data_IF_993453026346
#
_entry.id   IF_993453026346
#
_cell.length_a   1.000
_cell.length_b   1.000
_cell.length_c   1.000
_cell.angle_alpha   90.00
_cell.angle_beta   90.00
_cell.angle_gamma   90.00
#
_symmetry.space_group_name_H-M   'P 1'
#
loop_
_entity.id
_entity.type
_entity.pdbx_description
1 polymer ?
#
# COMPACT_ATOMS: atom_id res chain seq x y z
N UNK A 1 23.06 -1.81 12.10
CA UNK A 1 21.65 -2.41 12.12
C UNK A 1 20.90 -0.87 12.75
N UNK A 2 20.56 -0.21 12.14
CA UNK A 2 18.78 0.30 12.10
C UNK A 2 17.68 -0.35 12.67
N UNK A 3 17.46 0.03 14.41
CA UNK A 3 15.98 -0.34 14.31
C UNK A 3 14.91 0.68 13.41
N UNK A 4 14.43 -0.25 12.26
CA UNK A 4 13.05 0.60 12.43
C UNK A 4 11.98 0.16 13.28
N UNK A 5 11.66 1.61 13.73
CA UNK A 5 10.05 1.89 14.38
C UNK A 5 9.11 1.69 13.42
N UNK A 6 8.33 0.68 13.64
CA UNK A 6 6.75 0.78 12.68
C UNK A 6 5.84 1.76 13.26
N UNK A 7 5.87 3.01 12.99
CA UNK A 7 4.65 3.87 13.18
C UNK A 7 3.36 3.33 12.65
N UNK A 8 2.53 2.62 13.22
CA UNK A 8 1.15 2.51 12.68
C UNK A 8 0.25 3.67 13.79
N UNK A 9 -0.79 4.38 12.75
CA UNK A 9 -1.83 4.93 13.56
C UNK A 9 -2.57 4.00 14.42
N UNK A 10 -3.04 4.60 15.27
CA UNK A 10 -3.60 3.51 15.90
C UNK A 10 -5.43 3.24 15.47
N UNK A 11 -5.92 4.00 14.65
CA UNK A 11 -7.12 3.69 14.10
C UNK A 11 -6.76 3.30 12.64
N UNK A 12 -5.74 2.80 12.18
CA UNK A 12 -5.40 2.41 11.12
C UNK A 12 -5.48 1.01 10.57
N UNK A 13 -6.59 0.22 10.12
CA UNK A 13 -6.65 -1.22 9.94
C UNK A 13 -5.43 -1.71 8.46
N UNK A 14 -4.63 -2.23 8.54
CA UNK A 14 -4.08 -3.39 7.20
C UNK A 14 -4.02 -4.81 7.21
N UNK A 15 -4.21 -4.60 5.21
CA UNK A 15 -4.40 -5.76 5.45
C UNK A 15 -3.82 -7.13 5.47
N UNK A 16 -2.70 -7.29 6.65
CA UNK A 16 -2.38 -8.30 7.18
C UNK A 16 -1.99 -8.91 8.55
N UNK A 17 -2.91 -8.97 9.55
CA UNK A 17 -2.74 -9.76 11.05
C UNK A 17 -3.56 -10.91 10.09
N UNK A 18 -2.65 -12.15 9.80
CA UNK A 18 -2.97 -13.49 9.54
C UNK A 18 -3.53 -14.25 10.77
N UNK A 19 -4.23 -13.52 11.79
CA UNK A 19 -4.77 -14.14 12.72
C UNK A 19 -6.60 -14.27 12.46
N UNK A 20 -7.36 -14.80 12.49
CA UNK A 20 -8.29 -14.79 11.92
C UNK A 20 -9.67 -15.35 10.71
N UNK A 21 -9.03 -16.57 10.33
CA UNK A 21 -10.10 -17.87 10.03
C UNK A 21 -10.93 -18.21 10.81
N UNK A 22 -12.18 -17.81 12.01
CA UNK A 22 -13.30 -18.50 12.32
C UNK A 22 -14.36 -18.05 12.26
N UNK A 23 -14.93 -19.30 11.44
CA UNK A 23 -16.69 -19.42 11.94
C UNK A 23 -17.33 -18.14 11.40
N UNK A 24 -17.90 -18.26 10.32
CA UNK A 24 -18.73 -17.08 9.82
C UNK A 24 -20.20 -17.54 10.34
N UNK A 25 -20.49 -16.86 11.36
CA UNK A 25 -21.50 -16.98 11.76
C UNK A 25 -22.86 -15.81 11.11
N UNK A 26 -24.32 -16.24 11.32
CA UNK A 26 -24.96 -16.04 10.37
C UNK A 26 -25.26 -14.42 11.28
N UNK A 27 -25.05 -13.32 10.25
CA UNK A 27 -25.12 -11.81 10.60
C UNK A 27 -26.71 -11.40 10.05
N UNK A 28 -27.27 -11.13 10.30
CA UNK A 28 -28.52 -10.22 9.95
C UNK A 28 -27.94 -8.69 9.53
N UNK A 29 -28.46 -8.32 8.17
CA UNK A 29 -27.94 -7.10 8.07
C UNK A 29 -29.07 -6.36 8.20
N UNK A 30 -29.08 -5.79 9.34
CA UNK A 30 -30.03 -5.09 9.52
C UNK A 30 -29.72 -3.19 8.25
N UNK A 31 -31.06 -2.73 7.79
CA UNK A 31 -31.14 -2.19 6.26
C UNK A 31 -30.48 -0.81 6.77
N UNK A 32 -29.01 -0.67 6.54
CA UNK A 32 -28.15 0.58 6.52
C UNK A 32 -28.93 1.45 5.02
N UNK A 33 -29.10 2.82 5.31
CA UNK A 33 -29.89 3.67 4.91
C UNK A 33 -29.14 3.97 3.81
N UNK A 34 -28.84 3.64 2.37
CA UNK A 34 -28.08 4.31 1.40
C UNK A 34 -27.41 5.41 1.56
N UNK A 35 -25.89 5.66 2.35
CA UNK A 35 -24.86 6.57 2.24
C UNK A 35 -24.71 6.68 0.41
N UNK A 36 -24.93 7.32 -0.35
CA UNK A 36 -24.30 8.15 -1.41
C UNK A 36 -22.65 7.52 -1.58
N UNK A 37 -22.55 6.59 -1.52
CA UNK A 37 -20.62 5.99 -1.22
C UNK A 37 -19.57 6.79 -2.39
N UNK A 38 -19.79 7.86 -2.30
CA UNK A 38 -18.51 9.02 -3.09
C UNK A 38 -17.14 8.62 -2.63
N UNK A 39 -16.33 7.80 -2.82
CA UNK A 39 -15.11 7.93 -3.11
C UNK A 39 -14.23 9.12 -2.29
N UNK A 40 -14.98 9.58 -1.02
CA UNK A 40 -13.77 10.40 0.00
C UNK A 40 -12.99 9.57 0.14
N UNK A 41 -11.62 10.14 -0.73
CA UNK A 41 -9.92 10.06 -0.84
C UNK A 41 -9.57 11.24 0.47
N UNK A 42 -9.10 10.61 1.66
CA UNK A 42 -8.72 11.13 2.80
C UNK A 42 -7.26 10.90 2.90
N UNK A 43 -7.00 12.34 3.29
CA UNK A 43 -5.10 12.24 3.88
C UNK A 43 -4.71 12.29 5.23
N UNK A 44 -3.91 11.04 5.83
CA UNK A 44 -3.62 11.56 7.06
C UNK A 44 -2.18 11.87 7.41
N UNK A 45 -1.47 12.31 8.17
CA UNK A 45 -0.57 12.70 8.58
C UNK A 45 0.38 12.23 10.01
N UNK A 46 0.75 11.26 10.14
CA UNK A 46 1.56 10.77 11.77
C UNK A 46 2.64 10.53 11.80
N UNK A 47 3.82 10.62 12.36
CA UNK A 47 5.20 10.70 12.57
C UNK A 47 5.88 10.61 11.15
N UNK A 48 5.46 11.70 10.26
CA UNK A 48 6.17 12.11 9.08
C UNK A 48 5.66 11.41 8.31
N UNK A 49 4.70 10.25 7.84
CA UNK A 49 4.32 9.52 7.40
C UNK A 49 3.06 9.96 6.78
N UNK A 50 2.64 10.67 5.70
CA UNK A 50 1.35 10.50 4.97
C UNK A 50 0.83 9.54 4.44
N UNK A 51 -0.44 9.28 4.84
CA UNK A 51 -1.43 8.27 4.77
C UNK A 51 -2.57 8.63 3.85
N UNK A 52 -2.91 7.30 2.85
CA UNK A 52 -4.07 6.97 1.43
C UNK A 52 -4.93 6.45 2.27
N UNK A 53 -6.59 7.12 2.50
CA UNK A 53 -7.35 6.23 2.71
C UNK A 53 -8.79 6.40 1.77
N UNK A 54 -9.54 5.40 1.11
CA UNK A 54 -10.00 5.41 0.23
C UNK A 54 -11.84 5.45 1.42
N UNK A 55 -12.39 6.01 1.81
CA UNK A 55 -13.96 6.17 2.52
C UNK A 55 -13.88 5.27 3.18
N UNK A 56 -13.07 4.84 4.07
CA UNK A 56 -12.53 3.94 4.83
C UNK A 56 -11.51 3.85 5.65
N UNK A 57 -11.40 3.43 7.24
CA UNK A 57 -10.01 3.08 7.78
C UNK A 57 -9.02 2.53 7.33
N UNK A 58 -9.56 2.11 5.81
CA UNK A 58 -7.98 1.14 5.74
C UNK A 58 -6.99 1.81 4.15
N UNK A 59 -6.04 1.71 4.83
CA UNK A 59 -4.83 2.44 4.61
C UNK A 59 -4.30 1.69 3.27
N UNK A 60 -4.68 2.27 1.63
CA UNK A 60 -4.30 2.47 0.76
C UNK A 60 -2.98 2.52 0.40
N UNK A 61 -2.04 3.47 1.05
CA UNK A 61 -1.17 3.93 0.29
C UNK A 61 -0.36 4.65 1.63
N UNK A 62 0.69 4.25 1.79
CA UNK A 62 1.65 5.35 3.27
C UNK A 62 3.28 5.79 2.47
N UNK A 63 3.54 7.34 2.99
CA UNK A 63 5.06 7.91 2.27
C UNK A 63 5.48 8.79 3.12
N UNK A 64 6.91 8.23 3.56
CA UNK A 64 7.38 9.35 4.79
C UNK A 64 7.91 10.55 4.01
N UNK A 65 7.41 11.29 4.49
CA UNK A 65 7.42 12.81 3.96
C UNK A 65 9.16 13.15 3.44
N UNK A 66 9.82 12.77 4.54
CA UNK A 66 11.33 12.72 4.11
C UNK A 66 12.35 11.50 4.14
N UNK A 67 11.72 10.70 3.25
CA UNK A 67 12.32 9.94 2.03
C UNK A 67 10.89 8.73 1.11
N UNK A 68 10.75 9.74 -0.03
CA UNK A 68 8.97 9.60 -0.03
C UNK A 68 9.21 8.25 -1.10
N UNK A 69 10.39 7.70 -1.08
CA UNK A 69 10.47 7.05 -2.63
C UNK A 69 11.12 5.39 -1.59
N UNK A 70 10.97 5.64 -0.16
CA UNK A 70 10.86 4.29 0.67
C UNK A 70 9.77 3.42 0.77
N UNK A 71 9.53 2.29 0.66
CA UNK A 71 8.53 2.12 1.20
C UNK A 71 8.21 1.64 2.60
N UNK A 72 7.21 2.52 2.73
CA UNK A 72 6.70 2.12 4.05
C UNK A 72 5.86 0.54 4.58
N UNK A 73 5.17 0.35 3.67
CA UNK A 73 3.97 -0.54 3.98
C UNK A 73 4.90 -2.11 3.69
N UNK A 74 4.66 -2.64 4.96
CA UNK A 74 5.19 -4.50 4.74
C UNK A 74 4.95 -5.25 3.95
N UNK A 75 3.81 -5.15 3.62
CA UNK A 75 3.16 -6.02 2.14
C UNK A 75 4.12 -5.63 1.28
N UNK A 76 4.22 -4.00 0.97
CA UNK A 76 4.98 -3.85 -0.45
C UNK A 76 6.59 -3.89 -0.32
N UNK A 77 7.21 -4.02 0.87
CA UNK A 77 8.34 -4.27 0.77
C UNK A 77 8.64 -5.91 0.58
N UNK A 78 7.68 -6.74 1.08
CA UNK A 78 7.69 -8.48 0.63
C UNK A 78 7.26 -8.82 -0.56
N UNK A 79 6.43 -8.05 -1.11
CA UNK A 79 5.99 -7.90 -2.87
C UNK A 79 7.56 -7.42 -3.72
N UNK A 80 8.56 -6.92 -3.10
CA UNK A 80 9.79 -6.29 -3.64
C UNK A 80 10.94 -7.50 -3.04
N UNK A 81 11.08 -8.40 -2.86
CA UNK A 81 11.34 -9.06 -2.02
C UNK A 81 12.53 -9.94 -3.01
N UNK A 82 11.87 -10.16 -3.66
CA UNK A 82 12.42 -10.78 -5.31
C UNK A 82 13.95 -10.48 -5.11
N UNK A 83 14.31 -8.87 -5.20
CA UNK A 83 15.22 -7.84 -5.49
C UNK A 83 16.53 -8.68 -4.85
N UNK A 84 16.70 -9.46 -3.82
CA UNK A 84 17.00 -10.12 -2.93
C UNK A 84 17.65 -10.93 -3.67
N UNK A 85 17.25 -11.43 -4.80
CA UNK A 85 17.55 -13.10 -5.76
C UNK A 85 18.23 -12.72 -7.02
N UNK A 86 17.74 -11.08 -7.72
CA UNK A 86 18.11 -10.69 -8.71
C UNK A 86 18.08 -9.23 -9.11
N UNK A 87 19.08 -8.65 -9.49
CA UNK A 87 19.21 -7.26 -9.46
C UNK A 87 18.90 -6.94 -10.75
N UNK A 88 17.76 -6.28 -10.98
CA UNK A 88 17.54 -5.73 -12.74
C UNK A 88 18.21 -4.88 -13.31
N UNK A 89 18.57 -5.04 -14.92
CA UNK A 89 19.64 -4.21 -15.67
C UNK A 89 18.52 -3.10 -16.65
N UNK A 90 19.12 -2.53 -16.99
CA UNK A 90 18.57 -1.36 -17.85
C UNK A 90 17.53 -2.01 -19.25
N UNK A 91 18.52 -3.57 -19.67
CA UNK A 91 17.77 -4.54 -20.78
C UNK A 91 16.26 -4.67 -20.51
N UNK A 92 16.17 -5.42 -19.05
CA UNK A 92 14.82 -5.23 -18.16
C UNK A 92 13.84 -4.93 -18.26
N UNK A 93 12.57 -5.17 -17.84
CA UNK A 93 11.23 -4.48 -18.00
C UNK A 93 10.60 -5.15 -16.51
N UNK A 94 10.48 -3.84 -15.62
CA UNK A 94 9.14 -4.38 -14.55
C UNK A 94 8.34 -4.03 -14.86
N UNK A 95 6.86 -4.52 -14.81
CA UNK A 95 5.85 -4.58 -15.26
C UNK A 95 5.28 -4.63 -13.74
N UNK A 96 4.15 -3.54 -13.59
CA UNK A 96 3.33 -3.16 -12.30
C UNK A 96 1.95 -3.18 -13.02
N UNK A 97 1.43 -4.27 -12.34
CA UNK A 97 -0.24 -4.66 -12.88
C UNK A 97 -0.86 -3.72 -11.69
N UNK A 98 -1.62 -2.48 -11.87
CA UNK A 98 -2.17 -1.40 -10.21
C UNK A 98 -1.48 -0.20 -10.12
N UNK A 99 -1.42 0.84 -10.38
CA UNK A 99 -0.68 1.84 -9.88
C UNK A 99 -0.58 2.17 -8.25
N UNK A 100 -2.32 2.33 -7.65
CA UNK A 100 -2.23 2.46 -6.51
C UNK A 100 -1.68 3.99 -5.74
N UNK A 101 -1.25 3.72 -4.81
CA UNK A 101 -0.97 4.84 -4.22
C UNK A 101 0.84 5.29 -4.76
N UNK A 102 1.31 4.45 -5.96
CA UNK A 102 2.09 4.20 -6.64
C UNK A 102 3.78 4.55 -6.07
N UNK A 103 3.48 3.57 -5.07
CA UNK A 103 4.93 3.29 -3.99
C UNK A 103 5.67 2.40 -4.47
N UNK A 104 5.45 1.80 -5.32
CA UNK A 104 6.23 0.14 -6.21
C UNK A 104 6.78 0.89 -7.22
N UNK A 105 6.15 1.57 -7.82
CA UNK A 105 6.45 2.64 -9.16
C UNK A 105 7.66 3.55 -8.89
N UNK A 106 8.04 4.47 -7.35
CA UNK A 106 8.35 5.25 -6.86
C UNK A 106 9.73 4.50 -6.86
N UNK A 107 9.38 3.52 -5.92
CA UNK A 107 10.52 2.30 -5.11
C UNK A 107 11.36 1.84 -6.57
N UNK A 108 10.77 1.25 -7.57
CA UNK A 108 11.50 0.84 -8.81
C UNK A 108 12.32 1.86 -9.70
N UNK A 109 11.64 3.29 -9.84
CA UNK A 109 12.40 3.94 -10.08
C UNK A 109 13.44 4.51 -9.85
N UNK A 110 13.24 4.52 -8.14
CA UNK A 110 14.68 4.90 -7.18
C UNK A 110 15.87 4.12 -7.18
N UNK A 111 15.77 2.57 -7.11
CA UNK A 111 16.13 1.25 -6.85
C UNK A 111 16.81 0.50 -8.07
N UNK A 112 15.96 0.13 -9.42
CA UNK A 112 16.37 -0.24 -10.11
C UNK A 112 16.72 0.82 -11.42
N UNK A 113 17.33 0.53 -12.44
CA UNK A 113 17.68 0.66 -13.32
C UNK A 113 16.96 0.29 -14.64
N UNK A 114 15.95 -0.61 -14.46
CA UNK A 114 14.93 -1.17 -15.38
C UNK A 114 13.97 -0.42 -16.24
N UNK A 115 13.65 -0.66 -17.28
CA UNK A 115 12.12 -0.20 -17.46
C UNK A 115 10.94 -0.05 -17.12
N UNK A 116 10.04 0.96 -16.49
CA UNK A 116 9.01 0.35 -16.08
C UNK A 116 7.94 0.68 -16.47
N UNK A 117 7.10 -0.38 -16.64
CA UNK A 117 5.75 -0.13 -17.60
C UNK A 117 4.60 -0.30 -16.28
N UNK A 118 3.96 0.79 -16.03
CA UNK A 118 2.69 0.07 -14.90
C UNK A 118 1.45 0.18 -15.91
N UNK A 119 0.30 -0.59 -15.64
CA UNK A 119 -0.72 -0.75 -16.58
C UNK A 119 -1.69 -0.57 -14.88
N UNK A 120 -2.68 0.44 -14.86
CA UNK A 120 -3.77 0.60 -13.93
C UNK A 120 -4.91 0.83 -15.28
N UNK A 121 -6.18 -0.25 -14.10
CA UNK A 121 -7.43 -0.14 -14.97
C UNK A 121 -8.39 1.23 -14.21
N UNK A 122 -8.86 1.48 -15.05
CA UNK A 122 -9.55 2.50 -15.00
C UNK A 122 -10.91 2.96 -15.67
N UNK A 123 -12.00 3.13 -14.70
CA UNK A 123 -13.42 3.18 -15.45
C UNK A 123 -13.66 4.88 -15.57
#
# INVERSE_FOLDING_TARGET
MARFEESHPESAKYYADEEGYEDAGDYDYEDDEELEEGSLITLSEEDGVLYLHFGTEWVQGAMRMSRPNDLVLTYTQKMMGWLLFKQPTEQERIVLLGLGAASLLKFCLSHTPAEIETIELDE
#
